data_IF_375046945946
#
_entry.id   IF_375046945946
#
_cell.length_a   1.000
_cell.length_b   1.000
_cell.length_c   1.000
_cell.angle_alpha   90.00
_cell.angle_beta   90.00
_cell.angle_gamma   90.00
#
_symmetry.space_group_name_H-M   'P 1'
#
loop_
_entity.id
_entity.type
_entity.pdbx_description
1 polymer ?
#
# COMPACT_ATOMS: atom_id res chain seq x y z
N UNK A 1 19.51 29.03 -19.71
CA UNK A 1 18.54 29.54 -19.04
C UNK A 1 17.14 29.52 -19.43
N UNK A 2 16.71 28.97 -20.00
CA UNK A 2 14.94 29.05 -19.89
C UNK A 2 14.19 28.58 -18.60
N UNK A 3 14.18 29.02 -17.83
CA UNK A 3 13.59 28.83 -16.53
C UNK A 3 12.02 28.99 -16.53
N UNK A 4 11.62 28.21 -15.95
CA UNK A 4 10.42 28.08 -14.81
C UNK A 4 9.27 28.44 -15.69
N UNK A 5 8.96 29.79 -16.24
CA UNK A 5 8.00 30.52 -17.12
C UNK A 5 7.16 29.62 -18.24
N UNK A 6 7.81 28.38 -18.55
CA UNK A 6 7.01 28.28 -19.73
C UNK A 6 6.37 26.91 -19.07
N UNK A 7 6.29 26.45 -17.93
CA UNK A 7 5.20 25.39 -17.37
C UNK A 7 4.43 26.49 -16.51
N UNK A 8 4.79 27.53 -15.82
CA UNK A 8 3.38 28.22 -15.24
C UNK A 8 2.43 28.95 -16.38
N UNK A 9 3.27 28.85 -17.67
CA UNK A 9 2.55 29.19 -18.76
C UNK A 9 1.45 28.39 -18.90
N UNK A 10 1.94 27.15 -19.13
CA UNK A 10 1.35 25.83 -19.61
C UNK A 10 0.42 25.56 -18.94
N UNK A 11 0.69 25.49 -17.65
CA UNK A 11 -0.35 25.76 -16.16
C UNK A 11 -1.54 26.64 -16.08
N UNK A 12 -0.97 27.79 -16.15
CA UNK A 12 -2.16 28.96 -16.48
C UNK A 12 -3.10 28.89 -17.69
N UNK A 13 -2.69 28.26 -18.90
CA UNK A 13 -3.06 28.25 -20.13
C UNK A 13 -4.71 26.94 -19.50
N UNK A 14 -4.12 26.15 -18.89
CA UNK A 14 -4.96 25.02 -18.23
C UNK A 14 -5.58 25.49 -16.87
N UNK A 15 -5.35 26.51 -16.70
CA UNK A 15 -5.68 26.38 -14.85
C UNK A 15 -6.28 28.33 -14.86
N UNK A 16 -6.70 28.91 -15.95
CA UNK A 16 -6.98 30.05 -16.04
C UNK A 16 -8.05 30.32 -14.73
N UNK A 17 -8.18 31.56 -14.23
CA UNK A 17 -8.71 31.34 -12.73
C UNK A 17 -10.17 31.67 -13.20
N UNK A 18 -11.85 31.35 -12.88
CA UNK A 18 -12.98 31.27 -12.45
C UNK A 18 -12.95 32.86 -11.34
N UNK A 19 -13.30 33.89 -11.60
CA UNK A 19 -13.39 35.10 -10.74
C UNK A 19 -14.68 34.69 -9.78
N UNK A 20 -15.08 34.02 -8.69
CA UNK A 20 -15.86 34.18 -7.84
C UNK A 20 -15.72 33.63 -6.55
N UNK A 21 -15.88 34.31 -5.85
CA UNK A 21 -15.48 34.35 -4.08
C UNK A 21 -16.75 33.82 -3.98
N UNK A 22 -16.65 32.96 -2.88
CA UNK A 22 -17.95 32.73 -1.74
C UNK A 22 -17.18 31.63 -0.79
N UNK A 23 -17.56 31.90 0.68
CA UNK A 23 -17.18 31.68 1.36
C UNK A 23 -18.11 29.98 2.59
N UNK A 24 -17.48 29.22 2.80
CA UNK A 24 -17.50 27.94 3.27
C UNK A 24 -17.03 27.76 4.25
N UNK A 25 -17.50 26.65 5.47
CA UNK A 25 -16.89 26.44 6.29
C UNK A 25 -15.45 25.18 6.42
N UNK A 26 -14.61 24.87 6.55
CA UNK A 26 -13.61 24.28 7.11
C UNK A 26 -14.14 23.58 7.91
N UNK A 27 -14.54 22.00 8.07
CA UNK A 27 -14.90 21.27 9.21
C UNK A 27 -14.97 19.51 8.57
N UNK A 28 -14.14 18.81 8.22
CA UNK A 28 -14.03 17.47 8.28
C UNK A 28 -13.03 16.77 7.69
N UNK A 29 -12.41 16.70 8.95
CA UNK A 29 -10.89 16.15 8.84
C UNK A 29 -10.74 14.96 8.22
N UNK A 30 -9.51 14.69 7.89
CA UNK A 30 -8.91 13.06 7.05
C UNK A 30 -9.28 12.44 7.78
N UNK A 31 -9.88 11.25 6.62
CA UNK A 31 -10.07 9.76 7.28
C UNK A 31 -9.16 9.24 6.34
N UNK A 32 -8.15 8.36 7.16
CA UNK A 32 -7.20 7.60 6.05
C UNK A 32 -8.05 6.20 5.42
N UNK A 33 -8.07 6.12 4.40
CA UNK A 33 -8.88 5.23 3.32
C UNK A 33 -8.50 3.90 3.56
N UNK A 34 -8.78 2.94 3.16
CA UNK A 34 -9.05 1.40 3.40
C UNK A 34 -7.63 0.47 2.83
N UNK A 35 -6.94 1.42 1.86
CA UNK A 35 -6.26 1.19 0.52
C UNK A 35 -4.52 1.50 1.38
N UNK A 36 -4.58 2.27 2.44
CA UNK A 36 -3.22 2.50 2.68
C UNK A 36 -2.47 1.65 3.76
N UNK A 37 -3.45 0.79 3.49
CA UNK A 37 -3.20 0.01 4.99
C UNK A 37 -2.63 -1.68 4.86
N UNK A 38 -3.09 -1.98 3.42
CA UNK A 38 -2.35 -3.39 2.85
C UNK A 38 -0.52 -3.35 3.09
N UNK A 39 -0.54 -2.17 3.22
CA UNK A 39 1.12 -2.03 2.61
C UNK A 39 2.04 -2.57 3.93
N UNK A 40 1.73 -2.41 5.31
CA UNK A 40 2.29 -2.13 6.30
C UNK A 40 2.36 -3.85 6.70
N UNK A 41 1.21 -4.56 6.50
CA UNK A 41 0.81 -5.72 6.26
C UNK A 41 2.07 -6.69 5.87
N UNK A 42 2.65 -6.20 4.71
CA UNK A 42 3.81 -6.81 4.25
C UNK A 42 5.25 -6.88 4.82
N UNK A 43 5.01 -5.66 5.50
CA UNK A 43 6.77 -5.72 6.03
C UNK A 43 6.54 -6.59 7.58
N UNK A 44 5.84 -6.56 8.14
CA UNK A 44 5.25 -7.78 9.10
C UNK A 44 5.19 -9.36 8.71
N UNK A 45 5.17 -9.29 7.27
CA UNK A 45 5.25 -10.89 7.14
C UNK A 45 6.46 -11.48 6.67
N UNK A 46 7.35 -10.03 6.28
CA UNK A 46 8.65 -10.85 6.02
C UNK A 46 9.83 -10.69 7.13
N UNK A 47 9.61 -10.61 8.73
CA UNK A 47 9.83 -10.96 9.59
C UNK A 47 10.04 -12.59 10.32
N UNK A 48 9.19 -12.78 9.74
CA UNK A 48 8.78 -14.38 9.75
C UNK A 48 9.27 -15.36 9.03
N UNK A 49 10.49 -14.74 8.18
CA UNK A 49 10.91 -15.76 6.78
C UNK A 49 13.18 -15.19 7.67
N UNK A 50 13.20 -14.58 8.22
CA UNK A 50 14.48 -14.94 9.20
C UNK A 50 14.74 -16.13 9.61
N UNK A 51 15.42 -17.17 9.08
CA UNK A 51 15.91 -18.52 9.36
C UNK A 51 16.79 -18.22 10.81
N UNK A 52 16.31 -19.39 11.72
CA UNK A 52 17.33 -19.60 12.92
C UNK A 52 19.17 -19.34 12.14
N UNK A 53 19.61 -17.89 12.28
CA UNK A 53 21.31 -18.06 12.67
C UNK A 53 21.90 -18.18 13.91
N UNK A 54 21.97 -19.24 14.33
CA UNK A 54 22.66 -19.30 16.05
C UNK A 54 23.58 -18.82 15.65
N UNK A 55 23.78 -17.27 16.36
CA UNK A 55 25.26 -16.73 16.41
C UNK A 55 25.34 -16.78 18.02
N UNK A 56 26.51 -18.19 18.51
CA UNK A 56 26.93 -18.16 19.21
C UNK A 56 28.47 -17.90 18.80
N UNK A 57 28.33 -16.28 19.44
CA UNK A 57 29.81 -15.71 18.89
C UNK A 57 30.44 -15.87 20.56
N UNK A 58 31.85 -16.72 20.76
CA UNK A 58 32.67 -16.51 22.11
C UNK A 58 32.89 -15.13 22.54
N UNK A 59 33.10 -14.80 23.70
CA UNK A 59 33.49 -13.61 24.31
C UNK A 59 34.92 -14.29 25.04
N UNK A 60 35.94 -13.58 24.45
CA UNK A 60 37.39 -13.09 24.91
C UNK A 60 37.25 -13.34 26.12
N UNK A 61 38.49 -13.51 27.19
CA UNK A 61 38.54 -13.05 28.49
C UNK A 61 39.30 -12.04 28.48
N UNK A 62 38.39 -11.84 29.91
CA UNK A 62 38.92 -10.40 30.96
C UNK A 62 40.02 -10.50 31.04
N UNK A 63 41.00 -9.45 30.76
CA UNK A 63 41.97 -8.77 31.24
C UNK A 63 41.93 -7.98 32.81
N UNK A 64 42.46 -8.18 33.63
CA UNK A 64 42.32 -6.96 35.13
C UNK A 64 43.33 -5.97 34.70
N UNK A 65 43.27 -4.85 34.31
CA UNK A 65 44.02 -3.85 34.50
C UNK A 65 43.58 -2.46 35.42
N UNK A 66 44.28 -2.58 36.43
CA UNK A 66 44.70 -1.30 37.44
C UNK A 66 44.43 -0.14 36.77
N UNK A 67 43.32 0.76 36.42
CA UNK A 67 44.01 2.18 36.22
C UNK A 67 43.09 3.21 37.47
N UNK A 68 44.08 4.31 37.36
CA UNK A 68 43.79 5.38 38.59
C UNK A 68 43.15 5.92 38.44
N UNK A 69 42.89 6.34 40.04
CA UNK A 69 41.63 7.48 40.08
C UNK A 69 42.33 9.23 39.65
N UNK A 70 41.22 9.54 38.76
CA UNK A 70 41.38 10.98 38.06
C UNK A 70 39.51 11.12 38.48
N UNK A 71 39.39 12.54 38.66
CA UNK A 71 38.49 13.33 39.10
C UNK A 71 37.29 13.31 38.51
N UNK A 72 36.34 12.82 38.07
CA UNK A 72 35.53 12.89 36.62
C UNK A 72 34.29 13.79 37.51
N UNK A 73 33.66 14.95 36.80
CA UNK A 73 32.06 15.14 37.19
C UNK A 73 31.06 14.31 36.95
N UNK A 74 30.09 14.26 37.87
CA UNK A 74 29.48 13.53 38.01
C UNK A 74 28.54 13.87 36.89
N UNK A 75 28.26 12.71 35.68
CA UNK A 75 27.07 13.27 34.44
C UNK A 75 25.87 13.12 34.75
N UNK A 76 25.22 14.32 34.33
CA UNK A 76 23.97 14.36 34.89
C UNK A 76 23.03 12.93 34.85
N UNK A 77 22.41 12.31 35.84
CA UNK A 77 21.73 10.88 35.95
C UNK A 77 20.93 11.43 34.77
N UNK A 78 21.11 10.44 34.01
CA UNK A 78 20.25 10.32 32.52
C UNK A 78 19.18 9.29 32.74
N UNK A 79 17.73 10.48 32.80
CA UNK A 79 16.55 9.86 33.27
C UNK A 79 16.48 8.41 32.38
N UNK A 80 16.37 7.05 32.75
CA UNK A 80 16.25 6.14 31.81
C UNK A 80 14.82 5.44 31.82
N UNK A 81 13.96 6.39 32.52
CA UNK A 81 12.74 6.42 32.14
C UNK A 81 12.18 7.02 30.98
N UNK A 82 12.68 8.82 31.18
CA UNK A 82 12.47 9.38 29.49
C UNK A 82 12.82 8.94 28.62
N UNK A 83 13.81 8.35 28.78
CA UNK A 83 15.11 7.88 27.37
C UNK A 83 14.80 6.71 27.28
N UNK A 84 13.81 5.71 27.71
CA UNK A 84 12.74 4.69 27.40
C UNK A 84 11.95 5.02 26.22
N UNK A 85 11.18 6.02 26.88
CA UNK A 85 9.91 6.56 26.20
C UNK A 85 10.23 7.47 25.28
N UNK A 86 11.42 8.13 24.82
CA UNK A 86 11.96 8.92 23.71
C UNK A 86 12.07 7.32 22.47
N UNK A 87 13.76 6.16 23.25
CA UNK A 87 13.65 4.98 21.95
C UNK A 87 12.59 4.42 21.80
N UNK A 88 11.50 4.14 22.72
CA UNK A 88 9.90 3.86 22.36
C UNK A 88 9.17 4.15 21.02
N UNK A 89 9.14 5.42 21.30
CA UNK A 89 8.92 6.52 20.31
C UNK A 89 9.29 6.15 19.38
N UNK A 90 10.89 6.37 19.46
CA UNK A 90 11.58 6.42 17.69
C UNK A 90 12.03 5.64 17.38
N UNK A 91 11.22 4.15 18.26
CA UNK A 91 11.61 3.06 17.33
C UNK A 91 10.03 2.93 16.85
N UNK A 92 9.23 3.28 16.80
CA UNK A 92 7.71 2.78 16.42
C UNK A 92 7.53 2.31 15.32
N UNK A 93 8.69 2.26 14.63
CA UNK A 93 9.15 0.95 13.13
C UNK A 93 7.19 0.85 12.43
N UNK A 94 6.23 1.70 12.43
CA UNK A 94 5.33 1.98 11.86
C UNK A 94 4.62 3.77 11.76
N UNK A 95 4.52 4.36 10.54
CA UNK A 95 4.06 5.59 10.03
C UNK A 95 2.94 5.83 11.14
N UNK A 96 2.47 6.87 11.62
CA UNK A 96 1.52 7.84 12.43
C UNK A 96 0.24 7.37 12.15
N UNK A 97 0.07 7.35 10.60
CA UNK A 97 -1.55 6.55 10.33
C UNK A 97 -2.23 5.36 10.57
N UNK A 98 -0.50 4.47 10.32
CA UNK A 98 -1.02 3.06 10.72
C UNK A 98 -1.54 2.77 12.15
N UNK A 99 -0.26 3.59 13.56
CA UNK A 99 -0.64 3.41 14.69
C UNK A 99 -1.84 3.91 15.18
N UNK A 100 -2.74 4.92 14.59
CA UNK A 100 -3.79 5.57 14.65
C UNK A 100 -4.86 4.46 14.16
N UNK A 101 -4.39 3.81 13.36
CA UNK A 101 -5.50 2.70 12.97
C UNK A 101 -5.69 1.25 13.48
N UNK A 102 -4.10 0.80 13.88
CA UNK A 102 -4.04 -0.06 15.06
C UNK A 102 -4.99 0.30 15.94
N UNK A 103 -4.70 1.50 16.92
CA UNK A 103 -5.35 1.82 18.22
C UNK A 103 -6.77 1.89 17.70
N UNK A 104 -7.41 2.14 16.60
CA UNK A 104 -8.42 1.85 16.38
C UNK A 104 -9.47 0.63 16.37
N UNK A 105 -8.58 -0.08 15.63
CA UNK A 105 -9.23 -1.54 15.77
C UNK A 105 -8.91 -2.45 17.11
N UNK A 106 -7.82 -1.64 18.25
CA UNK A 106 -7.93 -2.74 19.64
C UNK A 106 -8.90 -1.98 20.07
N UNK A 107 -9.38 -0.94 20.18
CA UNK A 107 -10.27 -0.43 20.71
C UNK A 107 -11.35 -1.16 20.80
N UNK A 108 -12.22 -1.07 18.81
CA UNK A 108 -13.01 -2.68 18.54
C UNK A 108 -12.72 -3.72 19.29
N UNK A 109 -11.80 -4.21 19.00
CA UNK A 109 -11.16 -5.73 19.76
C UNK A 109 -11.46 -5.79 21.16
N UNK A 110 -11.32 -4.87 22.11
CA UNK A 110 -11.61 -4.34 23.10
C UNK A 110 -13.02 -4.76 23.72
N UNK A 111 -13.64 -4.20 22.80
CA UNK A 111 -15.14 -3.64 23.18
C UNK A 111 -16.15 -4.88 22.54
N UNK A 112 -15.36 -5.45 21.40
CA UNK A 112 -16.30 -7.08 21.17
C UNK A 112 -15.85 -7.79 22.16
N UNK A 113 -14.92 -8.07 22.70
CA UNK A 113 -14.32 -9.00 23.67
C UNK A 113 -15.15 -8.42 25.29
N UNK A 114 -15.08 -7.07 25.76
CA UNK A 114 -16.46 -6.77 26.59
C UNK A 114 -17.99 -7.46 26.06
N UNK A 115 -18.49 -7.17 25.41
CA UNK A 115 -20.02 -7.47 24.32
C UNK A 115 -19.61 -8.66 24.48
N UNK A 116 -18.65 -10.01 24.53
CA UNK A 116 -18.69 -11.45 24.63
C UNK A 116 -18.80 -11.79 26.04
N UNK A 117 -18.37 -10.85 26.74
CA UNK A 117 -17.99 -11.64 28.40
C UNK A 117 -16.75 -12.41 28.42
N UNK A 118 -15.84 -12.01 27.31
CA UNK A 118 -14.34 -12.85 27.77
C UNK A 118 -13.17 -11.94 28.50
N UNK A 119 -13.75 -10.29 28.73
CA UNK A 119 -12.86 -9.99 29.56
C UNK A 119 -13.51 -9.04 30.79
N UNK A 120 -13.26 -9.02 31.76
CA UNK A 120 -13.84 -7.47 32.92
C UNK A 120 -13.56 -5.92 31.95
N UNK A 121 -15.17 -5.22 32.34
CA UNK A 121 -15.51 -4.34 31.52
C UNK A 121 -14.49 -3.17 31.32
N UNK A 122 -13.12 -3.10 33.05
CA UNK A 122 -12.19 -2.44 32.56
C UNK A 122 -11.26 -2.81 32.31
N UNK A 123 -11.34 -4.15 32.15
CA UNK A 123 -9.77 -4.85 30.89
C UNK A 123 -9.58 -4.54 30.08
N UNK A 124 -8.27 -4.87 29.05
CA UNK A 124 -7.93 -4.29 28.17
C UNK A 124 -7.51 -5.93 27.69
N UNK A 125 -7.85 -6.77 26.78
CA UNK A 125 -7.44 -7.44 25.88
C UNK A 125 -6.16 -7.49 25.69
N UNK A 126 -5.66 -6.59 25.40
CA UNK A 126 -3.76 -6.66 25.02
C UNK A 126 -3.38 -5.83 25.92
N UNK A 127 -2.57 -6.99 26.74
CA UNK A 127 -1.99 -7.36 28.34
C UNK A 127 -0.45 -8.00 28.12
N UNK A 128 0.24 -7.46 28.87
CA UNK A 128 1.39 -8.48 29.28
C UNK A 128 1.19 -9.84 29.31
N UNK A 129 0.10 -10.44 30.20
CA UNK A 129 -0.15 -11.11 29.85
C UNK A 129 -1.63 -12.10 29.73
N UNK A 130 -1.68 -12.22 28.45
CA UNK A 130 -3.10 -12.53 27.87
C UNK A 130 -3.32 -13.81 28.10
N UNK A 131 -4.52 -14.37 28.30
CA UNK A 131 -5.00 -15.64 28.74
C UNK A 131 -4.39 -17.03 27.63
N UNK A 132 -4.66 -17.63 27.93
CA UNK A 132 -3.76 -18.73 27.53
C UNK A 132 -4.76 -18.87 26.24
N UNK A 133 -6.11 -18.91 25.98
CA UNK A 133 -6.80 -18.86 24.75
C UNK A 133 -6.69 -17.52 24.06
N UNK A 134 -5.76 -16.41 24.21
CA UNK A 134 -5.85 -15.03 23.54
C UNK A 134 -5.76 -15.25 21.70
N UNK A 135 -5.12 -16.76 21.30
CA UNK A 135 -5.33 -17.35 19.97
C UNK A 135 -6.78 -17.72 19.11
N UNK A 136 -7.14 -18.11 20.25
CA UNK A 136 -8.67 -18.42 19.98
C UNK A 136 -9.50 -17.24 20.05
N UNK A 137 -9.16 -16.33 21.12
CA UNK A 137 -9.78 -15.17 21.01
C UNK A 137 -9.89 -14.14 19.86
N UNK A 138 -8.47 -14.38 19.18
CA UNK A 138 -8.10 -13.22 18.41
C UNK A 138 -9.06 -14.04 17.02
N UNK A 139 -8.65 -15.02 16.83
CA UNK A 139 -9.50 -15.99 15.80
C UNK A 139 -11.19 -15.56 16.05
N UNK A 140 -12.20 -15.83 17.11
CA UNK A 140 -12.96 -15.19 17.71
C UNK A 140 -13.70 -14.02 16.96
N UNK A 141 -12.89 -13.00 17.62
CA UNK A 141 -12.85 -11.41 16.28
C UNK A 141 -13.08 -11.12 15.15
N UNK A 142 -11.91 -11.72 14.57
CA UNK A 142 -11.80 -11.96 13.34
C UNK A 142 -13.20 -12.93 12.17
N UNK A 143 -13.26 -14.18 13.31
CA UNK A 143 -14.50 -14.87 12.53
C UNK A 143 -15.89 -14.08 12.58
N UNK A 144 -15.98 -12.92 14.18
CA UNK A 144 -16.96 -12.37 14.01
C UNK A 144 -17.40 -11.62 13.02
N UNK A 145 -16.17 -10.49 12.23
CA UNK A 145 -15.98 -9.23 11.82
C UNK A 145 -16.46 -10.15 10.22
N UNK A 146 -15.38 -10.84 9.60
CA UNK A 146 -15.14 -11.44 8.02
C UNK A 146 -15.76 -12.99 7.78
N UNK A 147 -15.86 -13.85 8.89
CA UNK A 147 -16.37 -14.90 8.33
C UNK A 147 -18.09 -15.30 8.17
N UNK A 148 -18.41 -15.90 7.36
CA UNK A 148 -19.67 -16.35 6.80
C UNK A 148 -20.49 -17.05 8.62
N UNK A 149 -19.66 -17.58 9.57
CA UNK A 149 -20.06 -18.72 10.35
C UNK A 149 -19.81 -17.57 11.70
N UNK A 150 -20.89 -17.96 12.53
CA UNK A 150 -20.91 -17.47 13.63
C UNK A 150 -19.79 -18.31 14.94
N UNK A 151 -19.90 -17.48 16.32
CA UNK A 151 -19.25 -18.33 17.15
C UNK A 151 -19.55 -19.65 17.49
N UNK A 152 -21.45 -19.65 17.45
CA UNK A 152 -21.73 -20.96 17.70
C UNK A 152 -21.76 -21.97 16.47
N UNK A 153 -20.74 -21.80 15.36
CA UNK A 153 -21.08 -22.66 13.99
C UNK A 153 -22.39 -22.54 13.51
N UNK A 154 -23.32 -21.63 13.59
CA UNK A 154 -24.36 -21.34 12.55
C UNK A 154 -24.09 -20.48 11.39
N UNK A 155 -24.70 -20.55 10.54
CA UNK A 155 -24.08 -19.60 9.07
C UNK A 155 -24.79 -18.64 9.40
N UNK A 156 -24.30 -17.53 9.22
CA UNK A 156 -24.27 -15.62 9.35
C UNK A 156 -25.55 -16.13 7.74
N UNK A 157 -26.64 -14.88 7.97
CA UNK A 157 -27.65 -14.87 7.22
C UNK A 157 -27.00 -13.69 6.01
N UNK A 158 -27.58 -13.97 4.81
CA UNK A 158 -26.73 -13.52 3.86
C UNK A 158 -26.77 -11.97 3.38
N UNK A 159 -28.15 -11.60 4.56
CA UNK A 159 -28.46 -9.70 4.42
C UNK A 159 -27.39 -9.22 5.36
N UNK A 160 -26.47 -10.10 6.15
CA UNK A 160 -25.47 -9.40 7.29
C UNK A 160 -23.92 -9.11 6.32
N UNK A 161 -23.86 -7.94 6.03
CA UNK A 161 -22.30 -7.70 5.12
C UNK A 161 -21.00 -8.26 6.44
N UNK A 162 -20.13 -9.04 5.36
CA UNK A 162 -19.24 -9.52 6.20
C UNK A 162 -18.14 -8.49 5.24
N UNK A 163 -17.43 -8.00 6.85
CA UNK A 163 -15.89 -7.57 5.94
C UNK A 163 -14.55 -8.60 4.88
N UNK A 164 -13.76 -7.83 4.26
CA UNK A 164 -13.30 -8.48 3.73
C UNK A 164 -11.99 -9.27 4.18
N UNK A 165 -11.43 -10.21 3.46
CA UNK A 165 -9.90 -11.08 3.83
C UNK A 165 -9.25 -10.10 4.03
N UNK A 166 -8.79 -8.79 3.27
CA UNK A 166 -7.71 -7.41 3.92
C UNK A 166 -8.29 -7.32 5.19
N UNK A 167 -9.58 -6.31 5.60
CA UNK A 167 -9.74 -6.60 6.91
C UNK A 167 -9.45 -7.44 8.00
N UNK A 168 -9.72 -8.84 7.76
CA UNK A 168 -9.34 -9.50 8.46
C UNK A 168 -7.61 -10.02 8.35
N UNK A 169 -6.67 -9.71 7.59
CA UNK A 169 -5.04 -9.34 7.87
C UNK A 169 -4.74 -8.10 8.59
N UNK A 170 -5.61 -6.92 8.59
CA UNK A 170 -5.71 -5.49 9.52
C UNK A 170 -5.96 -5.87 10.98
N UNK A 171 -7.00 -6.82 11.29
CA UNK A 171 -6.97 -7.40 12.26
C UNK A 171 -5.51 -8.46 12.65
N UNK A 172 -5.41 -8.98 12.60
CA UNK A 172 -4.50 -9.49 12.73
C UNK A 172 -3.07 -9.04 12.97
N UNK A 173 -2.68 -8.31 12.31
CA UNK A 173 -1.60 -7.75 12.41
C UNK A 173 -1.78 -6.29 13.25
N UNK A 174 -3.25 -5.46 13.83
CA UNK A 174 -2.94 -5.05 14.70
C UNK A 174 -3.08 -5.72 16.21
N UNK A 175 -3.71 -7.27 16.13
CA UNK A 175 -3.41 -7.30 17.25
C UNK A 175 -1.45 -7.90 17.25
N UNK A 176 -0.90 -8.35 16.41
CA UNK A 176 0.46 -9.14 16.30
C UNK A 176 1.08 -7.17 16.72
N UNK A 177 1.13 -6.14 16.27
CA UNK A 177 1.49 -5.03 16.59
C UNK A 177 1.19 -4.89 18.03
N UNK A 178 -0.05 -5.11 18.95
CA UNK A 178 -0.47 -4.64 20.06
C UNK A 178 0.07 -5.58 20.84
N UNK A 179 0.34 -7.00 20.87
CA UNK A 179 0.76 -7.98 21.98
C UNK A 179 2.71 -7.94 21.17
N UNK A 180 3.11 -7.22 20.61
CA UNK A 180 4.85 -7.38 20.22
C UNK A 180 5.17 -6.12 21.16
N UNK A 181 4.03 -4.71 20.62
CA UNK A 181 4.99 -3.68 21.11
C UNK A 181 4.09 -2.99 22.30
N UNK A 182 2.55 -2.84 22.32
CA UNK A 182 2.02 -2.29 23.28
C UNK A 182 2.14 -3.00 24.78
N UNK A 183 2.02 -4.55 24.36
CA UNK A 183 2.00 -5.42 25.80
C UNK A 183 3.67 -5.79 25.54
N UNK A 184 4.26 -5.51 25.30
CA UNK A 184 5.66 -6.05 24.91
C UNK A 184 6.18 -7.40 24.91
N UNK A 185 5.45 -8.09 24.36
CA UNK A 185 5.70 -9.50 24.12
C UNK A 185 6.27 -10.16 23.06
N UNK A 186 7.29 -8.83 22.32
CA UNK A 186 7.64 -9.42 20.67
C UNK A 186 6.73 -9.91 19.86
N UNK A 187 8.10 -10.93 18.88
CA UNK A 187 7.56 -11.63 18.44
C UNK A 187 7.87 -12.87 18.49
N UNK A 188 7.83 -13.81 19.32
CA UNK A 188 8.40 -15.19 19.53
C UNK A 188 7.22 -15.75 19.00
N UNK A 189 7.17 -17.10 18.84
CA UNK A 189 5.91 -17.88 18.62
C UNK A 189 5.16 -17.87 19.62
N UNK A 190 3.81 -18.19 20.24
CA UNK A 190 2.80 -18.26 21.16
C UNK A 190 3.18 -19.66 21.80
N UNK A 191 4.01 -20.05 22.97
CA UNK A 191 4.23 -21.53 23.47
C UNK A 191 4.29 -21.36 24.55
N UNK A 192 3.95 -22.26 25.83
CA UNK A 192 4.40 -22.50 26.91
C UNK A 192 5.20 -22.88 27.18
N UNK A 193 5.96 -21.81 28.04
CA UNK A 193 7.26 -21.89 28.60
C UNK A 193 7.56 -23.14 29.72
N UNK A 194 8.38 -24.03 29.11
CA UNK A 194 8.83 -25.41 30.19
C UNK A 194 9.23 -25.01 31.46
N UNK A 195 10.04 -23.65 31.75
CA UNK A 195 10.62 -23.06 33.23
C UNK A 195 9.42 -22.64 33.80
N UNK A 196 8.52 -22.04 33.50
CA UNK A 196 8.03 -20.49 34.13
C UNK A 196 6.47 -21.52 34.05
N UNK A 197 5.82 -22.32 33.01
CA UNK A 197 4.53 -22.81 32.57
C UNK A 197 3.35 -22.15 32.29
N UNK A 198 3.96 -20.71 31.96
CA UNK A 198 2.98 -19.74 31.62
C UNK A 198 3.04 -19.56 30.19
N UNK A 199 2.09 -19.02 29.47
CA UNK A 199 2.34 -19.10 27.78
C UNK A 199 2.90 -17.68 27.26
N UNK A 200 4.05 -17.50 26.46
CA UNK A 200 4.96 -16.90 26.47
C UNK A 200 4.95 -16.77 24.61
N UNK A 201 5.57 -15.27 24.30
CA UNK A 201 5.64 -14.70 22.93
C UNK A 201 3.92 -14.44 22.16
N UNK A 202 3.97 -13.83 21.08
CA UNK A 202 2.88 -13.50 20.52
C UNK A 202 2.06 -14.30 20.57
N UNK A 203 0.43 -14.00 20.51
CA UNK A 203 -0.72 -14.81 20.39
C UNK A 203 -1.07 -14.85 19.25
N UNK A 204 -1.06 -13.67 17.92
CA UNK A 204 -1.26 -13.26 17.06
C UNK A 204 -0.30 -14.21 15.98
N UNK A 205 0.60 -14.77 16.61
CA UNK A 205 1.77 -15.45 15.63
C UNK A 205 1.47 -17.07 15.79
N UNK A 206 0.63 -17.04 16.91
CA UNK A 206 0.58 -18.55 16.93
C UNK A 206 -0.18 -19.34 15.74
N UNK A 207 0.22 -20.70 15.45
CA UNK A 207 -0.08 -21.87 14.54
C UNK A 207 -1.65 -21.69 14.18
N UNK A 208 -2.50 -21.54 14.97
CA UNK A 208 -3.93 -21.56 15.00
C UNK A 208 -4.85 -20.19 14.04
N UNK A 209 -4.19 -19.24 14.62
CA UNK A 209 -4.26 -18.23 14.07
C UNK A 209 -3.82 -18.03 12.57
N UNK A 210 -2.66 -19.36 12.02
CA UNK A 210 -2.25 -18.39 10.90
C UNK A 210 -3.01 -19.83 10.13
N UNK A 211 -3.02 -20.89 10.26
CA UNK A 211 -4.40 -21.82 9.50
C UNK A 211 -5.65 -21.25 9.58
N UNK A 212 -6.26 -20.18 10.23
CA UNK A 212 -7.60 -19.81 10.24
C UNK A 212 -7.67 -19.09 9.34
N UNK A 213 -6.17 -18.14 9.10
CA UNK A 213 -6.32 -16.89 8.19
C UNK A 213 -5.93 -17.51 6.85
N UNK A 214 -5.39 -18.83 6.52
CA UNK A 214 -5.43 -19.68 5.74
C UNK A 214 -6.41 -20.28 4.93
N UNK A 215 -7.04 -20.97 5.89
CA UNK A 215 -8.78 -21.26 5.79
C UNK A 215 -9.42 -20.39 5.35
N UNK A 216 -9.73 -18.89 5.97
CA UNK A 216 -10.36 -17.87 5.92
C UNK A 216 -10.60 -17.43 4.36
N UNK A 217 -8.69 -17.11 4.22
CA UNK A 217 -8.72 -16.69 2.73
C UNK A 217 -9.51 -17.56 1.73
N UNK A 218 -9.30 -18.84 1.93
CA UNK A 218 -9.45 -19.92 0.77
C UNK A 218 -10.89 -20.30 0.65
N UNK A 219 -11.70 -19.87 1.66
CA UNK A 219 -13.74 -19.70 1.67
C UNK A 219 -13.41 -18.22 1.22
N UNK A 220 -13.05 -16.84 1.53
CA UNK A 220 -13.20 -15.69 0.79
C UNK A 220 -13.47 -15.45 -0.43
N UNK A 221 -12.11 -16.47 -0.94
CA UNK A 221 -11.78 -16.83 -2.83
C UNK A 221 -13.24 -17.47 -3.39
N UNK A 222 -13.08 -18.15 -2.71
CA UNK A 222 -14.42 -19.57 -3.15
C UNK A 222 -15.55 -18.29 -3.37
N UNK A 223 -16.42 -17.52 -2.17
CA UNK A 223 -17.04 -16.74 -2.32
C UNK A 223 -17.65 -15.33 -2.91
N UNK A 224 -16.54 -15.97 -4.15
CA UNK A 224 -15.82 -15.05 -5.33
C UNK A 224 -14.87 -13.44 -5.12
N UNK A 225 -14.61 -13.55 -3.51
CA UNK A 225 -13.83 -12.40 -2.88
C UNK A 225 -12.58 -12.31 -3.99
N UNK A 226 -12.21 -11.54 -4.79
CA UNK A 226 -11.46 -11.13 -5.90
C UNK A 226 -10.42 -10.10 -4.73
N UNK A 227 -9.18 -10.46 -4.26
CA UNK A 227 -8.03 -9.66 -4.17
C UNK A 227 -8.08 -8.23 -4.60
N UNK A 228 -8.27 -7.21 -4.57
CA UNK A 228 -8.40 -6.47 -4.82
C UNK A 228 -6.77 -5.62 -5.22
N UNK A 229 -6.23 -5.44 -6.68
CA UNK A 229 -4.83 -4.90 -6.85
C UNK A 229 -4.00 -6.13 -7.26
N UNK A 230 -5.15 -7.52 -7.26
CA UNK A 230 -4.44 -8.89 -7.62
C UNK A 230 -3.80 -8.60 -9.23
N UNK A 231 -4.42 -7.99 -10.49
CA UNK A 231 -4.18 -8.22 -11.84
C UNK A 231 -3.45 -6.77 -11.86
N UNK A 232 -2.34 -6.98 -12.88
CA UNK A 232 -1.52 -5.71 -13.64
C UNK A 232 -2.05 -4.84 -14.56
N UNK A 233 -2.14 -4.03 -14.68
CA UNK A 233 -2.45 -3.33 -15.68
C UNK A 233 -1.29 -3.45 -16.97
N UNK A 234 -1.58 -4.06 -17.86
CA UNK A 234 -0.71 -4.59 -19.11
C UNK A 234 -0.49 -3.00 -20.20
N UNK A 235 0.79 -3.03 -20.33
CA UNK A 235 1.19 -1.99 -21.99
C UNK A 235 -0.49 -1.73 -22.91
N UNK A 236 -1.15 -3.06 -23.17
CA UNK A 236 -2.10 -3.39 -24.34
C UNK A 236 -3.41 -2.39 -23.40
N UNK A 237 -3.77 -2.62 -21.81
CA UNK A 237 -4.97 -1.96 -21.32
C UNK A 237 -4.46 -0.28 -21.34
N UNK A 238 -2.91 0.10 -21.07
CA UNK A 238 -2.53 1.43 -20.82
C UNK A 238 -2.98 2.04 -22.54
N UNK A 239 -2.70 1.30 -23.85
CA UNK A 239 -2.70 1.61 -24.89
C UNK A 239 -3.86 1.87 -25.50
N UNK A 240 -5.08 0.91 -25.09
CA UNK A 240 -6.33 1.06 -24.85
C UNK A 240 -7.15 1.85 -24.55
N UNK A 241 -6.86 1.91 -23.36
CA UNK A 241 -7.05 3.18 -22.48
C UNK A 241 -7.00 5.06 -23.31
N UNK A 242 -5.52 4.98 -23.79
CA UNK A 242 -4.97 6.12 -24.38
C UNK A 242 -5.77 6.22 -25.85
N UNK A 243 -5.98 5.56 -26.68
CA UNK A 243 -6.60 5.23 -27.56
C UNK A 243 -8.38 5.86 -27.39
N UNK A 244 -8.73 5.46 -26.35
CA UNK A 244 -10.19 5.60 -26.19
C UNK A 244 -9.95 7.01 -25.62
N UNK A 245 -9.26 7.06 -24.69
CA UNK A 245 -9.31 8.99 -24.39
C UNK A 245 -8.98 10.19 -24.91
N UNK A 246 -8.23 9.43 -26.04
CA UNK A 246 -8.17 10.34 -27.25
C UNK A 246 -9.00 10.57 -28.06
N UNK A 247 -10.23 9.87 -28.44
CA UNK A 247 -10.60 9.73 -29.52
C UNK A 247 -11.53 11.03 -29.49
N UNK A 248 -11.90 11.61 -30.83
CA UNK A 248 -12.61 12.95 -30.74
C UNK A 248 -14.19 12.94 -30.10
N UNK A 249 -14.50 13.78 -29.84
CA UNK A 249 -16.02 13.79 -29.15
C UNK A 249 -15.59 13.16 -27.22
N UNK A 250 -14.52 12.23 -27.23
CA UNK A 250 -14.53 12.20 -26.03
C UNK A 250 -13.09 12.67 -25.15
N UNK A 251 -12.13 12.87 -25.75
CA UNK A 251 -11.00 13.69 -25.27
C UNK A 251 -11.19 14.92 -25.49
N UNK A 252 -12.04 15.87 -25.62
CA UNK A 252 -11.92 17.36 -26.25
C UNK A 252 -12.52 18.44 -24.93
N UNK A 253 -11.64 19.03 -24.94
CA UNK A 253 -11.78 19.96 -24.04
C UNK A 253 -13.05 20.55 -24.38
N UNK A 254 -14.26 20.51 -23.82
CA UNK A 254 -15.42 21.48 -24.25
C UNK A 254 -15.23 22.79 -22.50
N UNK A 255 -15.56 23.45 -23.85
CA UNK A 255 -16.01 24.81 -22.63
C UNK A 255 -17.23 24.56 -21.87
N UNK A 256 -17.23 25.14 -20.35
CA UNK A 256 -18.06 24.93 -19.14
C UNK A 256 -19.56 25.38 -19.52
N UNK A 257 -20.23 24.81 -20.14
CA UNK A 257 -21.42 25.02 -20.16
C UNK A 257 -22.59 24.65 -19.18
N UNK A 258 -23.39 25.64 -18.62
CA UNK A 258 -24.23 25.27 -17.72
C UNK A 258 -25.34 24.55 -17.77
N UNK A 259 -25.27 23.30 -17.83
CA UNK A 259 -26.49 22.45 -18.32
C UNK A 259 -27.45 21.94 -16.90
N UNK A 260 -28.24 21.91 -16.69
CA UNK A 260 -29.35 21.81 -15.72
C UNK A 260 -29.08 20.09 -15.46
N UNK A 261 -28.94 19.53 -14.04
CA UNK A 261 -28.62 18.54 -13.88
C UNK A 261 -29.56 17.51 -14.17
N UNK A 262 -30.58 17.28 -14.64
CA UNK A 262 -31.61 16.68 -15.62
C UNK A 262 -31.55 15.54 -16.15
N UNK A 263 -30.54 16.31 -17.32
CA UNK A 263 -29.94 15.10 -18.71
C UNK A 263 -28.96 14.80 -18.68
N UNK A 264 -28.08 14.50 -17.43
CA UNK A 264 -26.97 13.60 -17.45
C UNK A 264 -27.03 12.54 -17.59
N UNK A 265 -27.00 11.80 -18.88
CA UNK A 265 -26.18 10.34 -19.21
C UNK A 265 -25.57 9.70 -18.14
N UNK A 266 -25.68 8.62 -17.84
CA UNK A 266 -24.97 7.71 -16.69
C UNK A 266 -23.62 7.38 -17.53
N UNK A 267 -23.35 7.25 -18.40
CA UNK A 267 -22.04 6.99 -18.81
C UNK A 267 -21.02 8.51 -19.28
N UNK A 268 -21.62 9.56 -18.72
CA UNK A 268 -21.22 11.11 -19.35
C UNK A 268 -20.50 10.95 -17.54
N UNK A 269 -19.46 10.25 -17.29
CA UNK A 269 -18.75 10.32 -16.06
C UNK A 269 -17.40 11.35 -16.03
N UNK A 270 -16.38 11.53 -17.16
CA UNK A 270 -15.04 12.32 -17.16
C UNK A 270 -15.24 12.83 -18.61
N UNK A 271 -14.74 14.48 -18.43
CA UNK A 271 -14.45 15.22 -19.38
C UNK A 271 -13.19 15.07 -20.14
N UNK A 272 -12.85 15.74 -20.69
CA UNK A 272 -11.34 15.61 -21.67
C UNK A 272 -10.09 15.95 -20.62
N UNK A 273 -10.37 16.98 -19.67
CA UNK A 273 -9.25 17.93 -18.80
C UNK A 273 -9.10 16.16 -18.09
N UNK A 274 -10.15 15.56 -17.20
CA UNK A 274 -9.61 14.87 -16.46
C UNK A 274 -9.45 13.17 -16.80
N UNK A 275 -9.56 13.04 -18.37
CA UNK A 275 -9.22 12.26 -19.03
C UNK A 275 -7.68 11.86 -19.17
N UNK A 276 -7.34 13.34 -19.68
CA UNK A 276 -5.83 13.54 -19.97
C UNK A 276 -5.27 13.33 -18.32
N UNK A 277 -5.51 13.96 -17.15
CA UNK A 277 -4.82 13.76 -16.07
C UNK A 277 -4.94 12.27 -15.82
N UNK A 278 -6.09 11.77 -15.48
CA UNK A 278 -5.87 9.89 -15.15
C UNK A 278 -4.76 9.36 -16.35
N UNK A 279 -4.69 10.25 -17.52
CA UNK A 279 -3.47 9.33 -18.64
C UNK A 279 -2.06 9.84 -18.20
N UNK A 280 -2.14 10.88 -17.61
CA UNK A 280 -0.62 10.82 -16.88
C UNK A 280 -0.66 10.54 -15.71
N UNK A 281 -1.70 10.43 -14.79
CA UNK A 281 -1.09 9.49 -13.52
C UNK A 281 -0.73 7.89 -13.90
N UNK A 282 -2.11 7.38 -15.18
CA UNK A 282 -1.26 6.12 -15.23
C UNK A 282 -0.03 5.96 -15.47
N UNK A 283 0.57 6.45 -16.54
CA UNK A 283 1.84 6.15 -17.21
C UNK A 283 3.12 6.86 -16.09
N UNK A 284 2.68 7.57 -15.32
CA UNK A 284 3.63 8.24 -14.23
C UNK A 284 3.82 6.60 -12.88
N UNK A 285 2.62 6.82 -12.38
CA UNK A 285 2.06 5.45 -11.68
C UNK A 285 3.33 3.70 -11.83
N UNK A 286 2.77 3.68 -13.01
CA UNK A 286 3.44 2.91 -14.38
C UNK A 286 4.89 2.97 -13.89
N UNK A 287 5.62 3.69 -15.04
CA UNK A 287 6.86 3.96 -15.25
C UNK A 287 7.62 4.21 -13.92
N UNK A 288 7.26 4.92 -12.86
CA UNK A 288 8.11 5.26 -12.08
C UNK A 288 7.66 3.95 -11.20
N UNK A 289 6.79 2.94 -11.01
CA UNK A 289 6.50 2.10 -10.23
C UNK A 289 5.97 2.41 -8.73
N UNK A 290 4.84 3.72 -8.95
CA UNK A 290 4.30 3.99 -7.70
C UNK A 290 3.25 3.38 -7.84
N UNK A 291 2.73 3.13 -6.45
CA UNK A 291 1.12 3.47 -6.05
C UNK A 291 0.53 4.93 -6.27
N UNK A 292 -1.13 4.86 -7.07
CA UNK A 292 -1.96 5.70 -7.59
C UNK A 292 -1.75 6.48 -6.59
N UNK A 293 -1.58 6.30 -5.48
CA UNK A 293 -1.87 7.22 -3.74
C UNK A 293 -0.84 7.97 -3.91
N UNK A 294 0.73 7.63 -4.26
CA UNK A 294 1.79 8.09 -4.13
C UNK A 294 2.05 8.98 -4.98
N UNK A 295 1.67 8.87 -6.48
CA UNK A 295 1.22 9.14 -7.66
C UNK A 295 0.45 10.59 -7.93
N UNK A 296 0.05 10.72 -6.88
CA UNK A 296 -1.70 11.69 -6.47
C UNK A 296 -0.83 12.89 -5.48
N UNK A 297 0.08 12.64 -4.80
CA UNK A 297 1.27 13.24 -3.75
C UNK A 297 2.02 14.31 -4.49
N UNK A 298 2.42 14.02 -6.25
CA UNK A 298 3.18 15.17 -6.55
C UNK A 298 2.84 16.08 -6.70
N UNK A 299 3.91 16.89 -6.77
CA UNK A 299 3.62 18.87 -6.70
C UNK A 299 4.44 19.23 -8.06
N UNK A 300 3.70 20.50 -8.32
CA UNK A 300 4.56 21.10 -9.55
C UNK A 300 6.21 21.10 -9.22
N UNK A 301 6.65 21.57 -8.45
CA UNK A 301 7.80 21.80 -8.02
C UNK A 301 8.81 20.50 -7.86
N UNK A 302 8.19 19.26 -7.81
CA UNK A 302 8.50 17.94 -7.87
C UNK A 302 9.26 17.68 -9.66
N UNK A 303 8.35 18.26 -10.93
CA UNK A 303 8.99 18.18 -11.77
C UNK A 303 10.00 19.40 -12.57
N UNK A 304 10.64 18.68 -13.15
CA UNK A 304 11.52 19.82 -13.80
C UNK A 304 12.05 19.57 -15.61
N UNK A 305 11.47 20.23 -16.22
CA UNK A 305 11.50 20.18 -17.51
C UNK A 305 13.12 20.15 -18.40
N UNK A 306 13.82 18.80 -18.58
CA UNK A 306 15.02 19.11 -19.19
C UNK A 306 15.37 19.52 -20.76
N UNK A 307 14.00 19.20 -21.48
CA UNK A 307 14.12 19.46 -22.67
C UNK A 307 12.49 19.45 -23.07
N UNK A 308 12.23 19.67 -24.50
CA UNK A 308 10.63 19.68 -24.71
C UNK A 308 10.06 17.79 -25.33
N UNK A 309 11.18 17.34 -24.97
CA UNK A 309 10.52 15.66 -24.74
C UNK A 309 10.88 15.01 -23.64
N UNK A 310 11.82 15.42 -22.43
CA UNK A 310 12.33 14.92 -21.34
C UNK A 310 12.10 15.39 -20.21
N UNK A 311 11.36 15.00 -18.83
CA UNK A 311 11.50 15.78 -17.95
C UNK A 311 11.74 15.37 -17.02
N UNK A 312 12.16 15.60 -15.82
CA UNK A 312 12.89 15.61 -14.38
C UNK A 312 11.69 15.07 -13.51
N UNK A 313 11.81 13.87 -12.83
CA UNK A 313 10.82 14.08 -11.97
C UNK A 313 11.06 13.52 -10.29
N UNK A 314 11.32 14.33 -9.50
CA UNK A 314 11.73 14.35 -7.99
C UNK A 314 10.71 13.30 -7.35
N UNK A 315 11.26 12.84 -6.79
CA UNK A 315 9.73 11.66 -5.85
C UNK A 315 10.08 12.00 -4.11
N UNK A 316 9.26 12.95 -3.72
CA UNK A 316 9.53 13.25 -2.08
C UNK A 316 9.00 12.27 -0.90
N UNK A 317 8.27 11.32 -1.23
CA UNK A 317 8.31 10.20 -0.46
C UNK A 317 8.36 9.08 -1.25
N UNK A 318 9.92 8.50 -0.67
CA UNK A 318 9.97 6.81 -0.80
C UNK A 318 10.04 6.60 0.97
N UNK A 319 9.31 5.25 1.24
CA UNK A 319 9.26 4.63 2.47
C UNK A 319 10.75 4.33 3.11
N UNK A 320 11.75 4.26 2.30
CA UNK A 320 13.21 3.86 2.32
C UNK A 320 14.29 4.92 2.30
N UNK A 321 13.61 6.44 2.10
CA UNK A 321 14.53 7.73 2.52
C UNK A 321 14.78 7.90 4.13
N UNK A 322 16.47 7.14 4.06
CA UNK A 322 17.16 7.82 5.65
C UNK A 322 16.89 8.87 5.76
N UNK A 323 16.82 9.97 4.80
CA UNK A 323 16.94 11.30 4.60
C UNK A 323 15.37 11.97 4.28
N UNK A 324 14.95 11.74 5.61
CA UNK A 324 13.23 12.49 5.11
C UNK A 324 13.69 14.33 5.55
N UNK A 325 13.91 15.06 4.02
CA UNK A 325 13.67 16.04 4.14
C UNK A 325 12.43 16.64 3.06
N UNK A 326 11.42 16.66 4.43
CA UNK A 326 10.10 16.56 3.39
C UNK A 326 10.21 18.38 3.17
N UNK A 327 11.05 18.76 2.16
CA UNK A 327 10.75 20.16 1.96
C UNK A 327 9.29 20.62 1.90
N UNK A 328 9.36 21.76 2.33
CA UNK A 328 7.92 22.16 3.07
C UNK A 328 6.54 22.57 1.42
N UNK A 329 5.47 21.92 1.48
CA UNK A 329 4.32 21.81 0.25
C UNK A 329 4.12 23.41 -0.05
N UNK A 330 4.62 23.80 -0.83
CA UNK A 330 5.01 25.28 -1.84
C UNK A 330 4.06 24.72 -2.96
N UNK A 331 2.81 24.95 -2.24
CA UNK A 331 1.62 25.57 -3.18
C UNK A 331 0.56 24.58 -4.24
N UNK A 332 0.67 23.83 -4.82
CA UNK A 332 0.21 23.41 -5.95
C UNK A 332 0.74 21.98 -6.11
N UNK A 333 -0.49 21.16 -6.13
CA UNK A 333 -0.20 19.20 -6.86
C UNK A 333 -0.71 19.13 -8.35
N UNK A 334 0.60 18.37 -8.83
CA UNK A 334 -0.09 18.13 -10.03
C UNK A 334 -0.73 17.49 -10.62
N UNK A 335 -1.70 16.87 -9.66
CA UNK A 335 -2.72 16.12 -9.71
C UNK A 335 -3.77 16.87 -8.99
N UNK A 336 -4.62 18.00 -9.29
CA UNK A 336 -5.62 18.75 -8.53
C UNK A 336 -6.84 17.57 -8.53
N UNK A 337 -7.60 18.23 -7.55
CA UNK A 337 -9.20 17.83 -7.39
C UNK A 337 -10.03 18.38 -8.57
N UNK A 338 -10.51 17.54 -9.37
CA UNK A 338 -11.35 18.24 -10.66
C UNK A 338 -12.86 17.80 -10.04
N UNK A 339 -13.65 18.61 -10.61
CA UNK A 339 -14.92 18.54 -10.26
C UNK A 339 -15.74 17.67 -11.24
N UNK A 340 -16.82 17.05 -11.15
CA UNK A 340 -18.13 16.82 -12.02
C UNK A 340 -18.08 17.34 -13.23
N UNK A 341 -17.49 18.54 -13.64
CA UNK A 341 -17.97 19.53 -14.51
C UNK A 341 -16.80 19.39 -15.31
N UNK A 342 -15.45 18.99 -15.33
CA UNK A 342 -14.09 18.83 -15.70
C UNK A 342 -13.37 20.20 -15.65
N UNK A 343 -13.93 20.50 -13.98
CA UNK A 343 -13.00 22.06 -14.15
C UNK A 343 -12.05 21.38 -12.98
N UNK A 344 -11.46 22.08 -13.13
CA UNK A 344 -10.19 21.84 -11.34
C UNK A 344 -10.93 23.03 -10.45
N UNK A 345 -10.69 22.38 -8.90
CA UNK A 345 -11.35 22.41 -8.20
C UNK A 345 -10.47 23.89 -7.41
N UNK A 346 -10.82 24.75 -7.08
CA UNK A 346 -9.91 26.19 -6.83
C UNK A 346 -9.14 25.40 -5.00
N UNK A 347 -9.35 24.28 -4.65
CA UNK A 347 -8.81 23.39 -3.49
C UNK A 347 -7.92 23.40 -3.71
N UNK A 348 -6.35 24.07 -2.77
CA UNK A 348 -5.22 23.33 -3.14
C UNK A 348 -5.02 22.40 -2.37
N UNK A 349 -5.98 20.45 -2.86
CA UNK A 349 -6.23 19.24 -2.14
C UNK A 349 -6.20 18.14 -3.42
N UNK A 350 -5.10 17.66 -3.34
CA UNK A 350 -4.72 16.42 -3.97
C UNK A 350 -6.50 15.69 -4.49
N UNK A 351 -6.33 15.02 -5.47
CA UNK A 351 -7.27 14.57 -5.94
C UNK A 351 -6.79 13.31 -4.99
N UNK A 352 -8.34 12.51 -4.16
CA UNK A 352 -8.63 11.59 -3.20
C UNK A 352 -8.82 10.38 -3.81
N UNK A 353 -7.72 8.97 -3.53
CA UNK A 353 -7.80 8.36 -3.32
C UNK A 353 -9.09 7.11 -3.76
N UNK A 354 -9.68 7.17 -3.33
CA UNK A 354 -11.44 6.91 -3.72
C UNK A 354 -11.33 7.04 -5.10
N UNK A 355 -11.58 8.81 -5.14
CA UNK A 355 -12.73 9.22 -5.94
C UNK A 355 -11.48 8.80 -7.47
N UNK A 356 -9.48 8.71 -6.90
CA UNK A 356 -9.44 8.11 -8.39
C UNK A 356 -9.84 6.98 -9.16
N UNK A 357 -9.69 5.83 -7.76
CA UNK A 357 -9.92 4.55 -7.99
C UNK A 357 -11.63 4.32 -8.90
N UNK A 358 -12.71 5.35 -8.30
CA UNK A 358 -14.18 5.24 -8.88
C UNK A 358 -14.00 5.46 -10.04
N UNK A 359 -12.83 6.76 -10.95
CA UNK A 359 -12.73 7.52 -12.19
C UNK A 359 -12.19 6.43 -13.31
N UNK A 360 -11.13 5.82 -12.67
CA UNK A 360 -10.13 4.47 -13.18
C UNK A 360 -11.31 3.36 -13.67
N UNK A 361 -11.82 3.06 -12.84
CA UNK A 361 -12.79 1.68 -12.68
C UNK A 361 -14.12 2.42 -14.05
N UNK A 362 -14.34 3.33 -13.91
CA UNK A 362 -15.41 3.37 -15.09
C UNK A 362 -14.60 4.05 -16.43
N UNK A 363 -13.06 4.36 -16.69
CA UNK A 363 -12.08 4.26 -17.72
C UNK A 363 -12.00 3.09 -18.07
N UNK A 364 -12.09 1.65 -16.89
CA UNK A 364 -12.09 0.45 -17.36
C UNK A 364 -13.26 -0.09 -17.97
N UNK A 365 -14.34 0.24 -17.70
CA UNK A 365 -15.46 0.02 -18.44
C UNK A 365 -15.80 0.56 -19.51
N UNK A 366 -15.39 1.70 -19.73
CA UNK A 366 -15.58 2.64 -21.25
C UNK A 366 -14.58 1.42 -22.06
N UNK A 367 -13.46 0.65 -22.00
CA UNK A 367 -12.86 -0.34 -22.66
C UNK A 367 -13.59 -1.75 -22.82
N UNK A 368 -14.38 -2.01 -21.85
CA UNK A 368 -14.98 -2.88 -21.64
C UNK A 368 -14.05 -4.08 -20.99
N UNK A 369 -13.37 -3.46 -20.27
CA UNK A 369 -12.28 -4.41 -19.00
C UNK A 369 -13.06 -4.37 -17.12
N UNK A 370 -13.14 -5.44 -16.77
CA UNK A 370 -13.74 -5.80 -15.06
C UNK A 370 -13.18 -4.92 -14.64
N UNK A 371 -13.71 -3.91 -13.84
CA UNK A 371 -12.45 -3.06 -12.92
C UNK A 371 -12.50 -3.42 -11.69
N UNK A 372 -12.79 -4.61 -10.92
CA UNK A 372 -12.85 -5.05 -9.96
C UNK A 372 -11.17 -5.85 -9.40
N UNK A 373 -10.61 -6.44 -10.61
CA UNK A 373 -9.49 -6.93 -10.30
C UNK A 373 -8.30 -5.90 -9.94
N UNK A 374 -8.56 -4.83 -10.26
CA UNK A 374 -7.30 -4.29 -10.53
C UNK A 374 -7.72 -2.39 -9.21
N UNK A 375 -6.94 -2.31 -8.65
CA UNK A 375 -6.42 -1.60 -7.53
C UNK A 375 -5.30 -0.44 -7.46
N UNK A 376 -4.93 0.04 -6.32
CA UNK A 376 -3.53 0.68 -6.19
C UNK A 376 -2.55 0.06 -6.53
N UNK A 377 -1.99 -1.19 -6.46
CA UNK A 377 -0.75 -1.85 -7.01
C UNK A 377 -1.43 -2.21 -8.62
N UNK A 378 -1.66 -1.91 -8.81
CA UNK A 378 -2.01 -2.52 -10.30
C UNK A 378 -1.02 -1.92 -11.53
N UNK A 379 -0.79 -0.69 -11.37
CA UNK A 379 0.42 -0.11 -12.28
C UNK A 379 1.52 -0.57 -11.76
N UNK A 380 1.81 -0.16 -10.45
CA UNK A 380 3.21 -0.91 -9.87
C UNK A 380 3.63 -1.78 -10.41
N UNK A 381 2.64 -3.39 -10.46
CA UNK A 381 2.80 -4.46 -10.80
C UNK A 381 2.81 -4.31 -12.31
N UNK A 382 2.14 -3.96 -12.68
CA UNK A 382 2.32 -3.59 -14.61
C UNK A 382 3.58 -3.23 -15.02
N UNK A 383 4.09 -2.34 -14.51
CA UNK A 383 5.34 -1.70 -14.84
C UNK A 383 6.77 -2.70 -14.44
N UNK A 384 6.27 -2.85 -13.07
CA UNK A 384 7.17 -4.23 -12.40
C UNK A 384 7.58 -5.55 -13.15
N UNK A 385 6.58 -6.03 -14.30
CA UNK A 385 5.94 -7.16 -14.65
C UNK A 385 6.78 -6.50 -16.00
N UNK A 386 6.27 -5.67 -16.66
CA UNK A 386 7.24 -4.89 -18.02
C UNK A 386 8.23 -4.65 -17.83
N UNK A 387 8.99 -4.54 -17.21
CA UNK A 387 10.59 -4.19 -16.66
C UNK A 387 11.17 -5.46 -16.70
N UNK A 388 10.54 -6.53 -15.98
CA UNK A 388 11.27 -7.47 -15.74
C UNK A 388 11.07 -8.27 -17.63
N UNK A 389 9.84 -8.40 -18.12
CA UNK A 389 9.49 -9.16 -18.95
C UNK A 389 9.69 -8.80 -19.96
N UNK A 390 9.50 -7.39 -21.04
CA UNK A 390 9.75 -6.59 -21.95
C UNK A 390 11.34 -5.79 -22.09
N UNK A 391 11.64 -5.26 -20.71
CA UNK A 391 12.88 -4.25 -20.77
C UNK A 391 13.96 -5.71 -19.95
N UNK A 392 13.79 -6.42 -19.85
CA UNK A 392 14.35 -7.54 -19.06
C UNK A 392 15.52 -6.66 -18.12
N UNK A 393 14.71 -5.85 -17.49
CA UNK A 393 15.60 -4.98 -16.16
C UNK A 393 16.04 -6.43 -15.14
N UNK A 394 17.33 -6.52 -14.61
CA UNK A 394 17.42 -7.29 -13.22
C UNK A 394 16.69 -7.31 -11.94
N UNK A 395 16.48 -8.23 -11.40
CA UNK A 395 15.74 -7.73 -10.17
C UNK A 395 16.17 -6.42 -9.47
N UNK A 396 17.53 -6.60 -9.64
CA UNK A 396 18.21 -5.49 -8.76
C UNK A 396 18.13 -4.30 -9.41
N UNK A 397 18.22 -3.99 -10.41
CA UNK A 397 17.54 -2.99 -11.39
C UNK A 397 16.36 -2.69 -11.08
N UNK A 398 15.28 -3.08 -11.10
CA UNK A 398 13.95 -3.14 -10.66
C UNK A 398 13.75 -2.60 -9.40
N UNK A 399 14.61 -3.23 -8.30
CA UNK A 399 14.44 -2.88 -6.91
C UNK A 399 14.78 -1.21 -6.89
N UNK A 400 16.23 -1.07 -7.30
CA UNK A 400 16.71 0.59 -7.31
C UNK A 400 15.86 1.49 -7.95
N UNK A 401 15.64 1.31 -8.92
CA UNK A 401 14.55 2.32 -10.00
C UNK A 401 13.45 2.28 -8.93
N UNK A 402 12.14 0.98 -8.42
CA UNK A 402 11.20 1.15 -7.82
C UNK A 402 11.50 1.75 -6.25
N UNK A 403 12.69 1.99 -6.02
CA UNK A 403 13.00 2.64 -4.07
C UNK A 403 12.60 1.15 -3.50
N UNK A 404 12.65 -0.40 -3.99
CA UNK A 404 12.60 -1.63 -2.70
C UNK A 404 14.28 -1.09 -2.29
N UNK A 405 14.16 -1.56 -0.79
CA UNK A 405 15.50 -1.52 -0.05
C UNK A 405 15.85 -2.85 -1.04
N UNK A 406 17.34 -3.21 -0.83
CA UNK A 406 18.15 -4.10 -1.53
C UNK A 406 18.39 -5.32 -0.37
N UNK A 407 17.93 -5.26 0.76
CA UNK A 407 17.94 -5.81 2.32
C UNK A 407 16.78 -6.58 2.17
N UNK A 408 15.21 -6.61 1.21
CA UNK A 408 14.39 -7.51 1.30
C UNK A 408 14.57 -8.70 0.79
N UNK A 409 14.00 -9.35 1.82
CA UNK A 409 13.08 -10.78 2.09
C UNK A 409 12.46 -10.91 0.17
N UNK A 410 13.14 -11.55 -0.42
CA UNK A 410 13.10 -12.10 -2.39
C UNK A 410 11.38 -11.93 -2.24
N UNK A 411 10.63 -12.05 -1.33
CA UNK A 411 9.02 -12.54 -1.64
C UNK A 411 8.56 -10.91 -1.94
N UNK A 412 8.70 -9.79 -1.45
CA UNK A 412 7.90 -8.84 -2.26
C UNK A 412 7.74 -8.28 -3.35
N UNK A 413 9.17 -8.68 -4.00
CA UNK A 413 9.11 -8.47 -5.62
C UNK A 413 8.86 -9.66 -6.39
N UNK A 414 8.90 -10.98 -5.73
CA UNK A 414 8.05 -12.17 -6.42
C UNK A 414 6.42 -11.61 -6.46
N UNK A 415 5.81 -11.10 -5.13
CA UNK A 415 4.28 -10.61 -5.32
C UNK A 415 4.10 -10.23 -6.51
N UNK A 416 4.86 -9.20 -6.92
CA UNK A 416 4.98 -8.10 -7.78
C UNK A 416 4.77 -8.69 -9.67
N UNK A 417 5.67 -9.65 -9.24
CA UNK A 417 6.11 -10.56 -11.06
C UNK A 417 5.20 -11.51 -10.77
N UNK A 418 4.57 -12.03 -10.18
CA UNK A 418 3.75 -13.33 -10.00
C UNK A 418 2.36 -12.80 -9.39
N UNK A 419 1.26 -12.68 -10.26
CA UNK A 419 -0.24 -12.62 -9.79
C UNK A 419 -1.17 -13.55 -10.15
N UNK A 420 -1.82 -14.49 -9.46
CA UNK A 420 -2.77 -15.46 -9.23
C UNK A 420 -3.92 -15.10 -10.45
N UNK A 421 -3.67 -13.70 -10.59
CA UNK A 421 -5.08 -13.77 -11.45
C UNK A 421 -4.02 -12.66 -12.45
N UNK A 422 -2.96 -12.82 -13.00
CA UNK A 422 -2.23 -12.22 -13.86
C UNK A 422 -2.28 -13.74 -15.40
N UNK A 423 -2.77 -12.91 -16.40
CA UNK A 423 -2.96 -14.14 -17.66
C UNK A 423 -1.17 -14.84 -17.70
N UNK A 424 -1.57 -15.98 -17.66
CA UNK A 424 0.19 -16.86 -18.16
C UNK A 424 0.46 -16.46 -19.51
N UNK A 425 1.98 -15.94 -19.70
CA UNK A 425 1.97 -15.50 -20.93
C UNK A 425 2.32 -16.04 -22.13
N UNK A 426 2.64 -17.78 -21.07
CA UNK A 426 2.50 -19.00 -22.31
C UNK A 426 2.40 -19.93 -21.56
N UNK A 427 1.68 -20.57 -22.71
CA UNK A 427 0.84 -22.58 -22.31
C UNK A 427 2.16 -23.25 -21.22
N UNK A 428 2.03 -24.26 -20.83
CA UNK A 428 2.99 -24.88 -19.82
C UNK A 428 3.36 -25.67 -20.45
N UNK A 429 2.54 -26.84 -21.42
CA UNK A 429 3.17 -26.96 -22.63
C UNK A 429 4.32 -26.66 -23.29
N UNK A 430 4.14 -25.16 -23.45
CA UNK A 430 5.27 -24.70 -24.05
C UNK A 430 6.65 -24.11 -23.59
N UNK A 431 6.66 -24.54 -22.54
CA UNK A 431 7.95 -23.50 -21.80
C UNK A 431 9.18 -24.95 -22.29
N UNK A 432 9.34 -25.63 -22.43
CA UNK A 432 10.42 -27.03 -23.17
C UNK A 432 10.38 -27.26 -24.81
N UNK A 433 9.70 -26.40 -25.58
CA UNK A 433 8.95 -26.70 -26.60
C UNK A 433 10.41 -26.07 -27.32
N UNK A 434 11.17 -27.15 -28.21
CA UNK A 434 12.07 -26.10 -29.17
C UNK A 434 11.43 -25.75 -30.33
N UNK A 435 10.39 -26.13 -30.70
CA UNK A 435 10.08 -25.70 -32.19
C UNK A 435 9.01 -24.42 -32.17
N UNK A 436 8.84 -24.09 -30.89
CA UNK A 436 8.13 -22.56 -30.77
C UNK A 436 8.89 -21.72 -31.31
N UNK A 437 8.31 -20.94 -32.65
CA UNK A 437 8.92 -19.70 -33.31
C UNK A 437 8.35 -18.69 -32.29
N UNK A 438 9.60 -18.41 -32.03
CA UNK A 438 9.24 -17.40 -31.00
C UNK A 438 9.53 -15.98 -32.08
N UNK A 439 8.41 -15.24 -32.09
CA UNK A 439 7.47 -14.29 -33.07
C UNK A 439 8.71 -13.04 -33.78
N UNK A 440 9.79 -12.74 -32.56
CA UNK A 440 10.46 -11.56 -32.80
C UNK A 440 11.61 -11.97 -31.98
N UNK A 441 13.06 -11.66 -32.57
CA UNK A 441 14.13 -11.32 -32.41
C UNK A 441 14.55 -10.77 -31.62
N UNK A 442 15.32 -11.54 -30.43
CA UNK A 442 15.73 -10.71 -29.51
C UNK A 442 16.57 -9.33 -29.82
N UNK A 443 16.59 -8.20 -29.67
CA UNK A 443 17.07 -6.79 -29.82
C UNK A 443 18.86 -6.76 -29.37
N UNK A 444 19.11 -7.34 -28.31
CA UNK A 444 20.39 -7.55 -27.52
C UNK A 444 21.26 -8.70 -28.21
N UNK A 445 20.63 -9.50 -28.59
CA UNK A 445 21.80 -11.10 -29.19
C UNK A 445 20.92 -11.32 -30.84
N UNK A 446 19.88 -10.94 -31.24
CA UNK A 446 19.55 -11.25 -32.24
C UNK A 446 18.99 -12.57 -32.90
N UNK A 447 18.58 -13.46 -31.53
CA UNK A 447 18.33 -14.65 -31.70
C UNK A 447 17.04 -14.85 -31.64
N UNK A 448 16.67 -15.50 -31.80
CA UNK A 448 14.70 -16.34 -31.94
C UNK A 448 15.29 -16.87 -30.04
N UNK A 449 14.94 -16.26 -29.12
CA UNK A 449 15.41 -16.95 -27.92
C UNK A 449 14.70 -16.50 -27.15
N UNK A 450 13.80 -17.31 -25.75
CA UNK A 450 13.18 -17.36 -25.05
C UNK A 450 13.25 -16.02 -23.78
N UNK A 451 14.77 -15.68 -23.86
CA UNK A 451 14.93 -14.17 -23.80
C UNK A 451 13.49 -12.98 -24.10
N UNK A 452 12.86 -13.34 -25.22
CA UNK A 452 11.77 -12.54 -25.79
C UNK A 452 10.46 -13.11 -25.77
N UNK A 453 9.85 -13.22 -24.00
CA UNK A 453 8.50 -13.37 -24.17
C UNK A 453 8.13 -12.25 -22.69
#
# INVERSE_FOLDING_TARGET
MATLQNLSAVYAALHAPNTWDDQRPEDEALQPTVNEIEDDLDGEQEAYQGGNEDDSADLPPQSDDEAEEEDEEQPAKVDMQAMRAVIAENSKGVIESTDASYKRLMRQCDEFMRQKGFIEQAGTFFTATPPEDAPMLIIAWIMHHCDDVNLDGTMKPSTVQRDSYSHAQKMRATATYAFGRVAGLGSLPWQRSEVSRRMVGNPSVSESVSRYMVSLRKKKVRAGEVATSARAITPEILEQLYHHNNQPGVGDIKPVVRTKRANKNRNDWGGGRMRRLLQAVYVISYLCLLRFDEALKIQIHDIRLLNDHSFELTLPFRKTSQYGDCSKITDQYLFPNITMRDQISDSKTPMKSDRFLELFRNNLLDIGRDPYPYGTHSFRRGGCQYFATHRRWSLRKICEWGGWSMDFSHLTIVKYLIGWNDDPTQLREDFLNPNIKMSRKCHVCGRSCDCWQ
#
